data_IF_297669400651
#
_entry.id   IF_297669400651
#
_cell.length_a   1.000
_cell.length_b   1.000
_cell.length_c   1.000
_cell.angle_alpha   90.00
_cell.angle_beta   90.00
_cell.angle_gamma   90.00
#
_symmetry.space_group_name_H-M   'P 1'
#
loop_
_entity.id
_entity.type
_entity.pdbx_description
1 polymer ?
#
# COMPACT_ATOMS: atom_id res chain seq x y z
N UNK A 1 7.01 -13.47 11.54
CA UNK A 1 5.55 -12.54 10.96
C UNK A 1 5.96 -11.67 9.26
N UNK A 2 5.26 -12.24 8.73
CA UNK A 2 5.97 -11.99 7.11
C UNK A 2 6.43 -10.31 6.84
N UNK A 3 5.12 -9.94 7.80
CA UNK A 3 5.57 -8.23 7.25
C UNK A 3 7.10 -7.74 8.23
N UNK A 4 6.93 -8.06 9.03
CA UNK A 4 8.70 -8.07 10.17
C UNK A 4 9.72 -8.80 9.21
N UNK A 5 9.42 -9.44 8.56
CA UNK A 5 10.33 -10.01 7.97
C UNK A 5 10.94 -9.48 6.76
N UNK A 6 10.16 -9.36 6.68
CA UNK A 6 9.61 -7.79 4.91
C UNK A 6 10.73 -6.85 4.91
N UNK A 7 10.26 -5.83 6.42
CA UNK A 7 10.58 -4.92 7.04
C UNK A 7 12.31 -5.23 7.09
N UNK A 8 12.73 -6.41 7.89
CA UNK A 8 13.91 -7.03 8.37
C UNK A 8 15.00 -6.69 7.05
N UNK A 9 14.38 -7.28 5.76
CA UNK A 9 15.12 -7.74 4.82
C UNK A 9 15.40 -6.23 4.20
N UNK A 10 14.47 -5.17 4.09
CA UNK A 10 14.84 -4.27 3.58
C UNK A 10 15.38 -3.10 4.13
N UNK A 11 15.62 -3.13 5.35
CA UNK A 11 16.63 -2.61 6.24
C UNK A 11 18.07 -2.94 6.15
N UNK A 12 18.37 -4.37 6.18
CA UNK A 12 19.30 -5.08 5.49
C UNK A 12 19.95 -4.99 4.00
N UNK A 13 19.08 -4.27 3.32
CA UNK A 13 19.43 -3.63 1.97
C UNK A 13 19.38 -2.29 2.02
N UNK A 14 19.62 -1.63 2.89
CA UNK A 14 19.67 0.10 3.49
C UNK A 14 18.36 0.52 2.94
N UNK A 15 17.11 0.39 2.83
CA UNK A 15 16.22 0.84 2.34
C UNK A 15 15.90 1.29 3.92
N UNK A 16 15.10 2.65 3.91
CA UNK A 16 14.66 3.68 5.10
C UNK A 16 13.35 3.60 5.10
N UNK A 17 12.59 3.21 4.13
CA UNK A 17 11.32 3.47 3.96
C UNK A 17 10.52 2.38 2.97
N UNK A 18 9.20 1.87 3.13
CA UNK A 18 8.93 0.42 2.33
C UNK A 18 7.71 1.41 2.08
N UNK A 19 7.27 0.61 0.78
CA UNK A 19 5.58 0.90 -0.01
C UNK A 19 5.28 0.28 -0.41
N UNK A 20 3.16 0.21 -0.22
CA UNK A 20 2.59 -0.78 -1.10
C UNK A 20 1.64 -0.10 -1.49
N UNK A 21 0.66 -0.71 -2.32
CA UNK A 21 -1.00 -0.10 -2.72
C UNK A 21 -1.43 -1.25 -2.12
N UNK A 22 -2.96 -0.72 -1.50
CA UNK A 22 -3.83 -1.34 -0.79
C UNK A 22 -5.30 -0.81 -1.92
N UNK A 23 -6.10 -1.95 -2.45
CA UNK A 23 -7.01 -1.56 -2.87
C UNK A 23 -8.04 -1.18 -2.35
N UNK A 24 -8.89 0.17 -2.68
CA UNK A 24 -9.95 1.07 -2.34
C UNK A 24 -10.84 0.34 -1.98
N UNK A 25 -11.13 -1.14 -2.29
CA UNK A 25 -12.44 -1.28 -1.53
C UNK A 25 -12.01 -2.29 -0.17
N UNK A 26 -10.83 -2.76 -0.23
CA UNK A 26 -9.98 -3.59 0.62
C UNK A 26 -9.81 -2.75 1.80
N UNK A 27 -10.81 -2.01 2.66
CA UNK A 27 -10.61 -1.62 4.31
C UNK A 27 -10.04 -2.42 4.92
N UNK A 28 -10.31 -3.53 4.73
CA UNK A 28 -9.51 -4.36 5.97
C UNK A 28 -7.98 -4.67 6.27
N UNK A 29 -7.71 -4.55 4.87
CA UNK A 29 -6.51 -4.48 4.57
C UNK A 29 -5.80 -3.39 5.12
N UNK A 30 -6.04 -2.05 4.70
CA UNK A 30 -5.38 -1.13 4.80
C UNK A 30 -5.59 -0.42 5.79
N UNK A 31 -6.44 -1.06 7.21
CA UNK A 31 -6.49 -1.41 8.37
C UNK A 31 -5.53 -1.83 9.08
N UNK A 32 -5.15 -3.28 8.47
CA UNK A 32 -4.37 -3.91 8.98
C UNK A 32 -2.61 -3.29 8.76
N UNK A 33 -2.46 -2.98 7.71
CA UNK A 33 -1.50 -2.36 7.09
C UNK A 33 -0.96 -1.16 8.21
N UNK A 34 -1.78 -0.10 8.56
CA UNK A 34 -2.11 0.89 9.70
C UNK A 34 -1.85 0.52 10.98
N UNK A 35 -2.17 -0.78 11.58
CA UNK A 35 -2.32 -1.05 12.22
C UNK A 35 -0.85 -1.84 12.95
N UNK A 36 -0.01 -1.72 11.97
CA UNK A 36 1.20 -2.30 12.09
C UNK A 36 2.92 -1.40 11.24
N UNK A 37 1.69 0.02 11.41
CA UNK A 37 2.81 0.97 11.38
C UNK A 37 2.97 2.21 9.87
N UNK A 38 2.39 1.23 8.91
CA UNK A 38 2.01 2.04 7.28
C UNK A 38 0.99 3.29 7.69
N UNK A 39 1.35 4.16 7.00
CA UNK A 39 0.86 5.22 7.27
C UNK A 39 0.18 5.80 5.37
N UNK A 40 -1.04 6.59 5.56
CA UNK A 40 -1.77 6.99 3.92
C UNK A 40 -0.75 7.99 3.47
N UNK A 41 -0.22 7.68 2.15
CA UNK A 41 0.89 9.42 1.65
C UNK A 41 -0.15 9.44 0.88
N UNK A 42 -1.23 9.20 -0.38
CA UNK A 42 -1.59 9.34 -1.28
C UNK A 42 -3.25 8.46 -1.46
N UNK A 43 -3.73 8.80 -1.91
CA UNK A 43 -4.51 8.44 -2.22
C UNK A 43 -4.93 8.58 -3.78
N UNK A 44 -5.17 7.62 -5.19
CA UNK A 44 -5.57 7.95 -6.21
C UNK A 44 -6.63 7.15 -6.95
N UNK A 45 -7.69 8.32 -6.55
CA UNK A 45 -9.06 7.75 -7.21
C UNK A 45 -8.83 7.76 -9.08
N UNK A 46 -9.14 6.52 -9.59
CA UNK A 46 -8.87 6.10 -10.68
C UNK A 46 -10.34 7.12 -11.69
N UNK A 47 -9.67 8.42 -12.25
CA UNK A 47 -10.45 8.85 -13.09
C UNK A 47 -10.16 9.09 -14.45
N UNK A 48 -9.20 8.30 -14.78
CA UNK A 48 -8.73 8.55 -16.31
C UNK A 48 -9.47 7.23 -16.60
N UNK A 49 -9.88 7.43 -17.88
CA UNK A 49 -10.91 6.69 -19.02
C UNK A 49 -9.59 5.28 -19.52
N UNK A 50 -8.28 5.15 -19.53
CA UNK A 50 -7.95 4.00 -19.72
C UNK A 50 -7.36 3.28 -18.99
N UNK A 51 -7.24 4.27 -17.57
CA UNK A 51 -6.86 3.35 -16.12
C UNK A 51 -7.79 2.34 -16.00
N UNK A 52 -9.34 2.79 -16.01
CA UNK A 52 -10.47 2.27 -15.46
C UNK A 52 -10.34 0.57 -15.85
N UNK A 53 -10.36 0.18 -17.05
CA UNK A 53 -10.37 -1.15 -17.69
C UNK A 53 -9.50 -2.12 -16.85
N UNK A 54 -8.57 -2.29 -17.16
CA UNK A 54 -7.64 -3.07 -16.00
C UNK A 54 -8.17 -3.03 -14.54
N UNK A 55 -8.12 -1.52 -13.63
CA UNK A 55 -8.63 -1.45 -12.21
C UNK A 55 -9.84 -1.60 -11.65
N UNK A 56 -11.01 -1.67 -13.00
CA UNK A 56 -12.30 -1.65 -12.35
C UNK A 56 -12.13 -3.71 -11.96
N UNK A 57 -11.52 -4.57 -12.55
CA UNK A 57 -11.47 -5.99 -12.70
C UNK A 57 -10.54 -6.26 -10.96
N UNK A 58 -9.63 -5.69 -10.77
CA UNK A 58 -8.90 -5.99 -9.94
C UNK A 58 -9.46 -5.18 -8.36
N UNK A 59 -9.87 -3.77 -8.09
CA UNK A 59 -9.98 -2.73 -7.82
C UNK A 59 -11.35 -2.31 -7.25
N UNK A 60 -11.85 -2.77 -8.19
CA UNK A 60 -13.26 -1.46 -8.34
C UNK A 60 -12.94 -0.18 -8.55
N UNK A 61 -14.53 0.88 -8.62
CA UNK A 61 -14.26 2.30 -8.67
C UNK A 61 -13.42 2.78 -7.91
N UNK A 62 -12.91 2.06 -6.59
CA UNK A 62 -12.61 2.95 -5.41
C UNK A 62 -11.25 3.73 -5.38
N UNK A 63 -10.56 2.95 -6.38
CA UNK A 63 -8.97 3.62 -6.83
C UNK A 63 -7.83 2.68 -5.91
N UNK A 64 -6.77 2.85 -5.52
CA UNK A 64 -5.90 2.70 -4.62
C UNK A 64 -5.51 3.58 -3.14
N UNK A 65 -4.92 2.96 -2.37
CA UNK A 65 -4.54 3.69 -1.14
C UNK A 65 -3.09 3.15 -1.45
N UNK A 66 -2.11 4.58 -1.53
CA UNK A 66 -0.55 4.57 -0.97
C UNK A 66 -0.24 4.23 -0.29
N UNK A 67 0.21 3.32 0.89
CA UNK A 67 0.82 3.55 2.21
C UNK A 67 2.67 2.96 2.38
N UNK A 68 3.00 3.81 3.03
CA UNK A 68 3.80 3.68 3.33
C UNK A 68 4.51 3.80 4.86
N UNK A 69 6.00 3.03 4.91
CA UNK A 69 6.22 3.08 6.35
C UNK A 69 7.68 3.33 6.27
N UNK A 70 8.07 3.79 7.47
CA UNK A 70 9.43 4.10 7.79
C UNK A 70 9.95 3.21 8.63
N UNK A 71 11.41 2.60 8.11
CA UNK A 71 12.11 1.77 8.51
C UNK A 71 12.88 2.16 9.77
N UNK A 72 13.17 1.72 11.10
CA UNK A 72 13.99 2.16 11.71
C UNK A 72 15.04 0.92 11.65
N UNK A 73 15.98 1.48 11.04
CA UNK A 73 17.47 1.42 10.90
C UNK A 73 18.39 1.10 11.81
#
# INVERSE_FOLDING_TARGET
MLLAEADAMSVKHGCSRVSLHVAGNNTRAKQLYERVGYVEDKRKSIRGSVQRAVSRFCVGEDGFFYLTKALDA
#
